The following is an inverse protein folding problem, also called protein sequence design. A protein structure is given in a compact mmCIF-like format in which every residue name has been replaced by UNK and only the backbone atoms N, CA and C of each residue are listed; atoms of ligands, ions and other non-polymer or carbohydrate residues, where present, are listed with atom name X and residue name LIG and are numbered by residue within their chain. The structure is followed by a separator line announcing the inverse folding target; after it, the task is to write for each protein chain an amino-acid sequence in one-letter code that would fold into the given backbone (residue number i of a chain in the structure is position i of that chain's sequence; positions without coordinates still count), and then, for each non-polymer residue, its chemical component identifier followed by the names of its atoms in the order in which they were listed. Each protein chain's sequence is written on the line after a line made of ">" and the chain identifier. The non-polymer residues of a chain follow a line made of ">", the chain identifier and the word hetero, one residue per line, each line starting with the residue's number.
data_IF_376878852854
#
_entry.id   IF_376878852854
#
_cell.length_a   1.000
_cell.length_b   1.000
_cell.length_c   1.000
_cell.angle_alpha   90.00
_cell.angle_beta   90.00
_cell.angle_gamma   90.00
#
_symmetry.space_group_name_H-M   'P 1'
#
loop_
_entity.id
_entity.type
_entity.pdbx_description
1 polymer ?
#
# COMPACT_ATOMS: atom_id res chain seq x y z
N UNK A 1 -36.99 7.63 -41.12
CA UNK A 1 -38.68 6.72 -40.60
C UNK A 1 -38.09 5.84 -40.19
N UNK A 2 -38.29 5.53 -38.73
CA UNK A 2 -38.69 4.42 -37.89
C UNK A 2 -38.36 2.93 -38.45
N UNK A 3 -37.53 2.11 -37.46
CA UNK A 3 -38.15 1.31 -35.99
C UNK A 3 -36.77 0.97 -35.61
N UNK A 4 -36.60 0.94 -34.02
CA UNK A 4 -37.45 1.35 -32.89
C UNK A 4 -37.82 -0.71 -32.71
N UNK A 5 -37.01 -0.86 -31.69
CA UNK A 5 -36.80 -2.44 -31.60
C UNK A 5 -36.67 -2.75 -29.89
N UNK A 6 -38.01 -2.27 -28.71
CA UNK A 6 -37.92 -2.80 -27.20
C UNK A 6 -38.18 -4.55 -27.25
N UNK A 7 -36.96 -4.88 -26.83
CA UNK A 7 -37.46 -6.23 -26.12
C UNK A 7 -37.28 -6.58 -24.91
N UNK A 8 -38.50 -6.70 -23.85
CA UNK A 8 -39.16 -6.82 -22.33
C UNK A 8 -38.95 -8.41 -22.34
N UNK A 9 -37.99 -8.16 -20.76
CA UNK A 9 -38.32 -9.00 -18.89
C UNK A 9 -38.57 -10.45 -19.43
N UNK A 10 -37.69 -10.77 -18.49
CA UNK A 10 -38.29 -12.32 -17.74
C UNK A 10 -37.14 -12.64 -16.73
N UNK A 11 -37.28 -12.85 -15.23
CA UNK A 11 -38.01 -13.24 -14.06
C UNK A 11 -38.07 -14.61 -13.60
N UNK A 12 -37.32 -15.12 -12.76
CA UNK A 12 -37.59 -16.43 -12.36
C UNK A 12 -36.08 -16.91 -11.78
N UNK A 13 -36.23 -16.89 -10.63
CA UNK A 13 -36.72 -17.48 -9.53
C UNK A 13 -35.52 -18.09 -7.82
N UNK A 14 -36.26 -18.02 -7.06
CA UNK A 14 -35.48 -18.55 -5.52
C UNK A 14 -34.76 -19.64 -5.38
N UNK A 15 -33.30 -19.64 -4.54
CA UNK A 15 -33.34 -20.70 -4.10
C UNK A 15 -33.10 -20.46 -2.71
N UNK A 16 -33.55 -21.45 -1.26
CA UNK A 16 -33.37 -20.89 -0.13
C UNK A 16 -33.67 -22.38 0.41
N UNK A 17 -32.59 -22.53 1.78
CA UNK A 17 -32.05 -23.78 2.24
C UNK A 17 -30.75 -23.46 2.99
N UNK A 18 -30.53 -24.43 3.62
CA UNK A 18 -31.29 -24.74 5.30
C UNK A 18 -29.85 -24.54 6.30
N UNK A 19 -30.61 -24.57 7.74
CA UNK A 19 -29.65 -24.58 8.53
C UNK A 19 -28.50 -25.54 9.00
N UNK A 20 -27.52 -25.53 9.46
CA UNK A 20 -26.65 -26.35 9.87
C UNK A 20 -25.74 -26.43 11.37
N UNK A 21 -26.76 -26.66 12.76
CA UNK A 21 -26.11 -26.38 13.59
C UNK A 21 -25.64 -27.72 14.70
N UNK A 22 -24.73 -27.33 15.25
CA UNK A 22 -23.97 -29.10 16.16
C UNK A 22 -22.71 -28.70 16.86
N UNK A 23 -22.56 -28.25 17.78
CA UNK A 23 -22.91 -28.98 19.17
C UNK A 23 -21.48 -29.70 19.49
N UNK A 24 -21.28 -29.30 20.64
CA UNK A 24 -20.22 -30.11 21.16
C UNK A 24 -19.09 -29.39 22.40
N UNK A 25 -19.07 -29.60 23.18
CA UNK A 25 -19.20 -29.23 24.76
C UNK A 25 -17.77 -30.18 25.37
N UNK A 26 -16.51 -29.90 25.60
CA UNK A 26 -15.75 -30.54 26.64
C UNK A 26 -15.03 -29.54 27.89
N UNK A 27 -15.57 -29.98 28.59
CA UNK A 27 -14.88 -29.32 29.88
C UNK A 27 -14.05 -30.25 30.31
N UNK A 28 -12.72 -30.30 31.04
CA UNK A 28 -12.28 -30.90 31.94
C UNK A 28 -10.87 -29.92 32.85
N UNK A 29 -11.48 -29.61 33.98
CA UNK A 29 -10.65 -28.98 35.27
C UNK A 29 -9.37 -30.09 35.18
N UNK A 30 -8.25 -28.92 35.56
CA UNK A 30 -7.89 -29.20 37.35
C UNK A 30 -6.68 -28.15 37.26
N UNK A 31 -6.89 -27.34 38.58
CA UNK A 31 -5.72 -26.88 39.02
C UNK A 31 -4.46 -27.23 38.83
N UNK A 32 -3.28 -26.48 38.98
CA UNK A 32 -2.16 -26.13 39.71
C UNK A 32 -1.59 -25.16 40.87
N UNK A 33 -1.59 -24.50 41.70
CA UNK A 33 -1.31 -23.64 42.46
C UNK A 33 0.48 -23.09 42.17
N UNK A 34 0.18 -22.08 42.16
CA UNK A 34 1.34 -21.73 43.65
C UNK A 34 2.17 -20.55 43.13
N UNK A 35 1.82 -19.28 43.72
CA UNK A 35 2.33 -18.06 44.08
C UNK A 35 4.29 -18.31 43.64
N UNK A 36 5.15 -17.62 43.37
CA UNK A 36 5.81 -16.81 43.73
C UNK A 36 6.30 -15.28 43.36
N UNK A 37 6.11 -14.14 43.75
CA UNK A 37 6.76 -12.73 43.85
C UNK A 37 7.55 -12.55 45.22
N UNK A 38 8.28 -11.50 45.31
CA UNK A 38 9.37 -10.82 44.57
C UNK A 38 10.51 -11.16 45.40
N UNK A 39 11.42 -10.00 43.88
CA UNK A 39 12.79 -9.26 44.69
C UNK A 39 12.85 -8.45 43.68
N UNK A 40 13.25 -6.65 44.07
CA UNK A 40 13.94 -6.37 43.24
C UNK A 40 15.72 -5.85 43.10
N UNK A 41 16.10 -5.83 42.39
CA UNK A 41 17.64 -5.57 42.17
C UNK A 41 17.93 -4.13 41.67
N UNK A 42 18.30 -3.11 42.85
CA UNK A 42 18.80 -1.70 41.68
C UNK A 42 20.43 -1.93 41.65
N UNK A 43 20.67 -1.00 40.52
CA UNK A 43 22.15 -0.96 40.50
C UNK A 43 22.17 0.41 39.60
N UNK A 44 22.89 1.42 40.10
CA UNK A 44 23.07 2.36 39.88
C UNK A 44 24.48 2.48 38.99
N UNK A 45 24.42 3.82 38.39
CA UNK A 45 25.91 4.35 37.72
C UNK A 45 26.30 4.13 36.33
N UNK A 46 26.42 5.51 35.69
CA UNK A 46 26.76 5.11 34.39
C UNK A 46 26.97 6.91 33.18
N UNK A 47 27.35 7.87 34.62
CA UNK A 47 27.05 9.15 34.02
C UNK A 47 28.43 9.06 33.07
N UNK A 48 28.60 9.24 31.42
CA UNK A 48 29.48 10.10 31.06
C UNK A 48 29.11 11.01 29.77
N UNK A 49 29.52 11.81 29.62
CA UNK A 49 29.59 13.22 28.97
C UNK A 49 30.38 12.77 27.81
N UNK A 50 30.13 13.04 26.51
CA UNK A 50 30.84 12.91 25.51
C UNK A 50 30.34 13.90 24.25
N UNK A 51 30.95 15.19 24.68
CA UNK A 51 30.67 16.37 23.67
C UNK A 51 31.45 15.85 22.24
N UNK A 52 30.59 15.56 21.13
CA UNK A 52 31.55 15.17 19.74
C UNK A 52 30.72 16.19 18.97
N UNK A 53 31.90 17.19 18.42
CA UNK A 53 31.62 18.36 17.40
C UNK A 53 30.44 18.08 16.03
N UNK A 54 29.31 18.89 16.21
CA UNK A 54 28.42 19.00 15.15
C UNK A 54 29.27 19.06 13.75
N UNK A 55 29.36 17.97 12.65
CA UNK A 55 29.74 18.13 11.66
C UNK A 55 28.23 17.95 10.56
N UNK A 56 28.47 19.07 10.17
CA UNK A 56 26.99 19.63 9.22
C UNK A 56 27.21 18.39 8.29
N UNK A 57 26.17 17.29 8.39
CA UNK A 57 26.00 16.60 7.51
C UNK A 57 25.16 17.31 6.16
N UNK A 58 25.56 17.82 4.78
CA UNK A 58 24.92 18.24 3.59
C UNK A 58 24.23 16.77 3.76
N UNK A 59 22.89 16.68 4.10
CA UNK A 59 22.10 15.39 3.70
C UNK A 59 22.07 15.45 2.03
N UNK A 60 22.54 14.69 1.36
CA UNK A 60 22.09 14.82 -0.28
C UNK A 60 20.80 14.12 -0.25
N UNK A 61 19.83 15.04 -0.91
CA UNK A 61 18.42 14.67 -1.16
C UNK A 61 18.52 13.36 -2.29
N UNK A 62 18.51 12.43 -2.46
CA UNK A 62 18.59 11.07 -3.01
C UNK A 62 16.82 10.81 -3.12
N UNK A 63 16.11 11.95 -3.69
CA UNK A 63 14.66 11.88 -4.40
C UNK A 63 14.83 10.79 -5.03
N UNK A 64 13.45 9.59 -5.05
CA UNK A 64 13.41 8.21 -5.91
C UNK A 64 13.24 8.67 -7.27
N UNK A 65 13.74 8.23 -8.46
CA UNK A 65 14.04 8.43 -9.38
C UNK A 65 12.66 7.11 -10.22
N UNK A 66 11.84 7.59 -11.37
CA UNK A 66 11.57 7.05 -11.68
C UNK A 66 11.75 6.94 -13.35
N UNK A 67 12.38 5.99 -14.01
CA UNK A 67 12.20 5.83 -15.38
C UNK A 67 11.21 4.86 -15.97
N UNK A 68 11.21 4.91 -17.23
CA UNK A 68 10.19 4.05 -18.22
C UNK A 68 11.00 3.92 -18.69
N UNK A 69 11.06 2.39 -19.34
CA UNK A 69 11.70 2.30 -20.27
C UNK A 69 11.44 1.62 -21.30
N UNK A 70 11.45 1.65 -22.66
CA UNK A 70 10.97 1.30 -23.77
C UNK A 70 10.28 -0.16 -23.52
N UNK A 71 8.12 0.02 -23.64
CA UNK A 71 8.24 -1.65 -23.39
C UNK A 71 6.79 -0.96 -22.23
N UNK A 72 7.29 -0.30 -21.59
CA UNK A 72 5.91 0.33 -20.81
C UNK A 72 6.32 -0.71 -19.02
N UNK A 73 7.99 -0.81 -19.04
CA UNK A 73 8.62 -1.27 -18.02
C UNK A 73 8.82 -0.04 -17.15
N UNK A 74 8.13 0.11 -16.21
CA UNK A 74 8.26 1.18 -14.83
C UNK A 74 9.23 1.20 -13.82
N UNK A 75 10.40 1.34 -13.81
CA UNK A 75 11.54 0.88 -12.90
C UNK A 75 11.60 2.34 -11.62
N UNK A 76 11.01 2.40 -10.72
CA UNK A 76 11.30 3.24 -9.55
C UNK A 76 12.50 3.34 -8.82
N UNK A 77 13.24 4.06 -8.42
CA UNK A 77 14.38 3.48 -7.68
C UNK A 77 14.07 3.94 -6.37
N UNK A 78 14.18 3.13 -5.08
CA UNK A 78 14.37 3.70 -3.74
C UNK A 78 14.74 4.51 -3.56
N UNK A 79 14.45 5.55 -2.81
CA UNK A 79 14.30 6.77 -1.60
C UNK A 79 14.76 6.30 -0.40
N UNK A 80 16.29 6.67 0.15
CA UNK A 80 16.55 6.42 1.67
C UNK A 80 15.63 6.20 2.75
N UNK A 81 14.79 5.28 3.32
CA UNK A 81 14.70 5.26 4.56
C UNK A 81 15.17 5.95 5.61
N UNK A 82 14.58 6.53 6.47
CA UNK A 82 14.98 7.45 7.71
C UNK A 82 14.79 9.29 7.53
N UNK A 83 13.93 9.53 7.38
CA UNK A 83 13.69 10.64 7.06
C UNK A 83 12.23 10.98 8.10
N UNK A 84 12.08 11.82 8.80
CA UNK A 84 10.52 12.12 9.89
C UNK A 84 10.14 13.25 8.68
N UNK A 85 9.19 12.61 8.11
CA UNK A 85 7.84 13.65 7.02
C UNK A 85 6.57 14.19 7.81
N UNK A 86 6.85 15.34 8.00
CA UNK A 86 5.71 16.50 8.87
C UNK A 86 4.25 16.49 8.08
N UNK A 87 3.19 16.73 8.69
CA UNK A 87 2.38 16.49 8.07
C UNK A 87 2.33 17.91 6.72
N UNK A 88 2.82 18.91 6.56
CA UNK A 88 2.90 20.24 5.59
C UNK A 88 3.75 19.81 4.48
N UNK A 89 4.30 18.30 4.75
CA UNK A 89 5.14 17.77 3.70
C UNK A 89 4.54 17.13 2.92
N UNK A 90 3.21 16.50 2.80
CA UNK A 90 2.49 15.05 2.78
C UNK A 90 1.71 15.87 1.60
N UNK A 91 1.82 15.07 0.39
CA UNK A 91 1.39 15.28 -0.47
C UNK A 91 -0.38 15.07 -1.04
N UNK A 92 -1.17 15.84 -2.05
CA UNK A 92 -2.28 15.19 -1.75
C UNK A 92 -2.83 14.68 -3.31
N UNK A 93 -3.46 13.68 -3.22
CA UNK A 93 -4.16 12.40 -4.37
C UNK A 93 -5.32 12.76 -4.45
N UNK A 94 -5.93 13.25 -5.43
CA UNK A 94 -7.23 13.46 -6.18
C UNK A 94 -7.82 12.86 -7.19
N UNK A 95 -8.80 12.27 -7.57
CA UNK A 95 -9.61 12.02 -6.59
C UNK A 95 -9.52 10.93 -5.36
N UNK A 96 -10.63 10.89 -4.36
CA UNK A 96 -9.90 10.05 -3.48
C UNK A 96 -10.46 8.47 -4.26
N UNK A 97 -10.41 7.33 -3.85
CA UNK A 97 -10.29 6.28 -4.47
C UNK A 97 -9.34 5.03 -4.92
N UNK A 98 -9.25 4.57 -5.84
CA UNK A 98 -8.48 3.42 -5.87
C UNK A 98 -7.16 4.19 -6.63
N UNK A 99 -5.79 3.86 -6.12
CA UNK A 99 -4.63 4.44 -7.40
C UNK A 99 -4.11 3.22 -7.55
N UNK A 100 -3.08 3.15 -8.99
CA UNK A 100 -2.05 2.05 -9.34
C UNK A 100 -1.02 2.59 -9.19
N UNK A 101 0.05 2.51 -8.42
CA UNK A 101 1.22 2.67 -8.47
C UNK A 101 2.43 2.13 -8.36
N UNK A 102 3.53 2.17 -7.87
CA UNK A 102 4.79 1.97 -7.55
C UNK A 102 5.34 2.21 -5.88
N UNK A 103 6.15 1.79 -5.26
CA UNK A 103 6.10 2.20 -4.00
C UNK A 103 7.68 2.30 -4.19
N UNK A 104 8.02 3.82 -3.84
CA UNK A 104 9.65 4.08 -4.10
C UNK A 104 10.13 4.21 -2.76
N UNK A 105 9.59 4.28 -1.52
CA UNK A 105 9.86 4.22 -0.10
C UNK A 105 9.16 4.46 0.83
N UNK A 106 9.76 3.90 1.77
CA UNK A 106 8.97 4.56 3.26
C UNK A 106 9.81 4.77 4.07
N UNK A 107 8.93 5.98 4.74
CA UNK A 107 9.51 7.22 5.98
C UNK A 107 8.39 6.92 7.24
N UNK A 108 8.97 7.57 7.91
CA UNK A 108 8.07 8.09 9.07
C UNK A 108 7.99 9.67 9.37
N UNK A 109 6.64 10.10 9.99
CA UNK A 109 6.39 10.85 9.83
C UNK A 109 5.32 11.24 11.19
N UNK A 110 5.10 12.40 10.94
CA UNK A 110 4.20 12.99 12.02
C UNK A 110 2.39 13.68 11.37
N UNK A 111 1.25 13.14 11.37
CA UNK A 111 -0.23 13.79 11.20
C UNK A 111 -0.37 14.16 12.46
N UNK A 112 -0.68 15.82 12.66
CA UNK A 112 -1.05 16.22 13.83
C UNK A 112 -0.45 15.85 14.99
N UNK A 113 1.04 16.18 14.74
CA UNK A 113 1.60 15.49 15.94
C UNK A 113 1.71 13.70 16.44
N UNK A 114 0.98 13.27 15.76
CA UNK A 114 0.58 11.27 16.09
C UNK A 114 1.66 10.64 14.98
N UNK A 115 2.44 9.57 15.41
CA UNK A 115 3.36 9.32 14.36
C UNK A 115 2.83 8.16 13.41
N UNK A 116 3.15 8.38 12.32
CA UNK A 116 2.40 7.54 10.99
C UNK A 116 3.66 7.36 10.03
N UNK A 117 3.44 5.90 9.25
CA UNK A 117 3.83 5.90 8.03
C UNK A 117 4.26 6.61 7.01
N UNK A 118 4.61 7.06 6.16
CA UNK A 118 4.79 7.51 4.92
C UNK A 118 5.33 7.26 3.60
N UNK A 119 3.99 6.72 2.74
CA UNK A 119 4.41 5.79 1.96
C UNK A 119 5.12 6.91 0.77
N UNK A 120 6.50 6.63 0.28
CA UNK A 120 6.63 7.04 -1.09
C UNK A 120 6.16 6.52 -2.36
N UNK A 121 5.52 7.27 -2.85
CA UNK A 121 3.67 6.81 -4.31
C UNK A 121 4.54 7.17 -5.76
N UNK A 122 5.08 6.51 -6.04
CA UNK A 122 4.87 6.54 -7.83
C UNK A 122 3.41 6.42 -8.39
N UNK A 123 2.46 7.07 -8.61
CA UNK A 123 1.37 7.15 -9.12
C UNK A 123 1.60 7.06 -10.63
N UNK A 124 0.73 5.46 -11.46
CA UNK A 124 0.52 5.22 -12.97
C UNK A 124 -0.54 5.02 -13.38
N UNK A 125 -0.83 4.57 -14.57
CA UNK A 125 -2.07 4.57 -15.18
C UNK A 125 -1.81 2.82 -15.42
N UNK A 126 -2.82 2.03 -15.13
CA UNK A 126 -2.94 0.87 -15.02
C UNK A 126 -4.14 0.43 -16.48
N UNK A 127 -4.21 0.66 -17.54
CA UNK A 127 -4.50 -0.05 -19.07
C UNK A 127 -4.85 -1.51 -19.15
N UNK A 128 -5.49 -1.87 -19.67
CA UNK A 128 -6.09 -3.54 -20.07
C UNK A 128 -6.66 -3.79 -21.07
N UNK A 129 -6.76 -5.26 -22.07
CA UNK A 129 -7.34 -5.13 -23.17
C UNK A 129 -7.26 -4.52 -24.18
N UNK A 130 -8.23 -3.39 -24.96
CA UNK A 130 -7.88 -3.06 -26.47
C UNK A 130 -7.34 -1.58 -25.61
N UNK A 131 -7.64 -1.30 -24.40
CA UNK A 131 -7.32 0.19 -23.90
C UNK A 131 -6.16 0.10 -24.10
N UNK A 132 -5.36 -0.77 -23.35
CA UNK A 132 -3.91 -1.52 -23.40
C UNK A 132 -3.32 -1.28 -24.57
N UNK A 133 -3.78 -1.39 -25.41
CA UNK A 133 -3.65 -1.52 -26.99
C UNK A 133 -3.40 -0.40 -27.55
N UNK A 134 -4.22 0.57 -27.24
CA UNK A 134 -4.53 1.94 -28.04
C UNK A 134 -3.14 2.61 -27.27
N UNK A 135 -3.67 2.66 -25.75
CA UNK A 135 -2.57 3.37 -24.79
C UNK A 135 -0.93 3.02 -25.73
N UNK A 136 -0.80 2.01 -25.68
CA UNK A 136 1.00 1.34 -25.88
C UNK A 136 0.70 2.11 -27.55
N UNK A 137 0.00 1.92 -28.42
CA UNK A 137 -0.08 2.61 -29.52
C UNK A 137 0.48 3.49 -29.76
N UNK A 138 -0.44 5.11 -28.76
CA UNK A 138 -0.41 6.31 -28.84
C UNK A 138 1.42 6.39 -28.60
N UNK A 139 1.85 5.70 -27.78
CA UNK A 139 3.14 5.84 -26.84
C UNK A 139 4.34 5.22 -28.44
N UNK A 140 3.71 5.04 -29.24
CA UNK A 140 4.50 4.14 -30.34
C UNK A 140 5.07 2.88 -30.22
N UNK A 141 4.65 2.45 -28.71
CA UNK A 141 5.40 1.07 -28.67
C UNK A 141 4.04 -0.19 -29.27
N UNK A 142 4.55 -1.56 -29.32
CA UNK A 142 4.35 -2.66 -29.53
C UNK A 142 3.68 -3.42 -28.46
N UNK A 143 2.42 -3.78 -28.12
CA UNK A 143 2.23 -4.76 -26.37
C UNK A 143 2.32 -6.07 -26.97
N UNK A 144 2.84 -6.75 -26.79
CA UNK A 144 2.96 -8.28 -26.21
C UNK A 144 2.30 -9.16 -25.37
N UNK A 145 1.85 -8.06 -24.03
CA UNK A 145 0.48 -8.33 -23.09
C UNK A 145 -0.68 -7.77 -23.14
N UNK A 146 -1.56 -8.05 -22.57
CA UNK A 146 -3.05 -7.97 -22.52
C UNK A 146 -2.97 -6.68 -21.21
N UNK A 147 -2.15 -5.77 -20.51
CA UNK A 147 -1.78 -4.79 -19.93
C UNK A 147 -0.62 -3.76 -20.59
N UNK A 148 -1.38 -2.45 -20.16
CA UNK A 148 -0.26 -1.55 -20.28
C UNK A 148 -0.24 -0.67 -19.07
N UNK A 149 1.06 -0.07 -18.72
CA UNK A 149 1.18 0.65 -17.39
C UNK A 149 2.37 1.99 -17.50
N UNK A 150 1.54 2.79 -18.04
CA UNK A 150 1.81 4.39 -18.22
C UNK A 150 2.18 4.72 -17.24
N UNK A 151 3.39 5.39 -16.83
CA UNK A 151 3.63 6.72 -15.87
C UNK A 151 4.15 7.89 -16.42
N UNK A 152 2.71 8.57 -17.21
CA UNK A 152 3.02 10.17 -17.30
C UNK A 152 3.80 11.20 -16.78
N UNK A 153 3.01 10.89 -15.33
CA UNK A 153 3.54 12.28 -14.27
C UNK A 153 4.89 11.01 -13.34
N UNK A 154 5.76 11.32 -13.76
CA UNK A 154 6.64 10.58 -12.39
C UNK A 154 7.21 11.68 -11.55
N UNK A 155 6.32 11.48 -10.62
CA UNK A 155 6.19 12.33 -9.45
C UNK A 155 6.16 11.30 -8.46
N UNK A 156 7.18 11.32 -7.20
CA UNK A 156 7.08 10.58 -6.00
C UNK A 156 6.12 11.45 -5.06
N UNK A 157 5.13 11.04 -4.62
CA UNK A 157 4.05 11.65 -3.64
C UNK A 157 4.53 11.08 -2.16
N UNK A 158 4.61 12.16 -1.07
CA UNK A 158 4.35 11.31 0.14
C UNK A 158 2.99 11.22 0.99
N UNK A 159 2.61 10.15 0.58
CA UNK A 159 1.73 9.44 1.51
C UNK A 159 1.21 9.05 2.63
N UNK A 160 0.41 9.96 3.44
CA UNK A 160 0.34 9.50 5.03
C UNK A 160 -0.18 7.95 4.85
N UNK A 161 -0.10 6.97 5.72
CA UNK A 161 -0.89 5.68 5.86
C UNK A 161 -1.32 5.62 7.40
N UNK A 162 -2.53 5.19 7.24
CA UNK A 162 -3.63 5.18 8.30
C UNK A 162 -3.00 3.93 9.13
N UNK A 163 -2.90 4.06 10.36
CA UNK A 163 -2.23 2.68 11.51
C UNK A 163 -2.96 1.21 11.37
N UNK A 164 -4.41 1.56 10.78
CA UNK A 164 -5.08 0.55 10.66
C UNK A 164 -5.02 0.01 9.15
N UNK A 165 -4.63 0.49 8.34
CA UNK A 165 -4.73 0.80 6.60
C UNK A 165 -4.59 -1.43 6.90
N UNK A 166 -5.86 -1.91 5.86
CA UNK A 166 -5.32 -3.54 5.37
C UNK A 166 -4.21 -3.49 4.38
N UNK A 167 -3.50 -4.06 4.43
CA UNK A 167 -2.28 -4.51 3.67
C UNK A 167 -2.59 -5.87 3.10
N UNK A 168 -2.32 -6.02 2.06
CA UNK A 168 -2.06 -7.20 1.00
C UNK A 168 -1.31 -7.54 0.18
N UNK A 169 -0.27 -8.54 0.11
CA UNK A 169 1.24 -8.86 -0.81
C UNK A 169 0.33 -10.15 -1.56
N UNK A 170 1.02 -10.39 -2.74
CA UNK A 170 0.41 -11.44 -3.53
C UNK A 170 1.47 -12.77 -3.51
N UNK A 171 0.81 -14.02 -3.01
CA UNK A 171 1.80 -15.26 -2.93
C UNK A 171 2.51 -15.62 -3.68
N UNK A 172 3.98 -15.76 -3.51
CA UNK A 172 5.10 -16.06 -4.41
C UNK A 172 4.51 -15.28 -5.91
N UNK A 173 3.89 -14.42 -5.85
CA UNK A 173 3.72 -13.49 -7.17
C UNK A 173 2.28 -14.00 -8.49
N UNK A 174 1.93 -14.96 -7.53
CA UNK A 174 0.57 -15.38 -7.92
C UNK A 174 -0.50 -14.58 -7.75
N UNK A 175 -1.67 -14.73 -8.59
CA UNK A 175 -2.84 -14.29 -8.15
C UNK A 175 -3.75 -14.07 -6.39
N UNK A 176 -3.11 -14.64 -5.77
CA UNK A 176 -3.46 -15.43 -4.33
C UNK A 176 -2.98 -14.32 -3.25
N UNK A 177 -3.94 -13.39 -3.02
CA UNK A 177 -3.94 -12.48 -2.14
C UNK A 177 -3.72 -12.95 -0.49
N UNK A 178 -2.43 -12.44 0.26
CA UNK A 178 -2.02 -12.38 1.42
C UNK A 178 -2.06 -11.08 2.50
N UNK A 179 -2.44 -11.78 3.71
CA UNK A 179 -2.33 -10.60 4.76
C UNK A 179 -0.62 -10.46 4.88
N UNK A 180 -0.66 -9.12 4.12
CA UNK A 180 1.05 -8.47 5.14
C UNK A 180 1.18 -7.01 5.55
N UNK A 181 2.18 -6.19 5.62
CA UNK A 181 2.35 -4.94 6.37
C UNK A 181 2.68 -4.04 4.98
N UNK A 182 2.58 -2.90 5.81
CA UNK A 182 3.28 -1.62 4.86
C UNK A 182 5.01 -1.79 4.75
N UNK A 183 5.64 -2.03 5.54
CA UNK A 183 7.28 -2.55 6.01
C UNK A 183 7.56 -3.81 5.18
N UNK A 184 6.93 -5.02 5.06
CA UNK A 184 6.81 -6.16 3.92
C UNK A 184 6.69 -5.45 2.45
N UNK A 185 5.49 -4.69 2.21
CA UNK A 185 5.62 -4.80 0.53
C UNK A 185 5.60 -3.74 0.05
N UNK A 186 6.62 -2.39 0.62
CA UNK A 186 7.55 -1.33 0.22
C UNK A 186 8.26 -1.67 -0.96
N UNK A 187 9.27 -2.73 -0.37
CA UNK A 187 10.27 -3.84 -0.44
C UNK A 187 10.09 -4.32 -1.80
N UNK A 188 8.85 -4.74 -2.38
CA UNK A 188 8.11 -5.60 -3.37
C UNK A 188 8.45 -5.17 -4.23
N UNK A 189 8.67 -5.05 -5.77
CA UNK A 189 8.66 -4.33 -7.12
C UNK A 189 7.45 -4.59 -7.79
N UNK A 190 6.68 -4.91 -7.61
CA UNK A 190 4.99 -5.33 -8.18
C UNK A 190 4.12 -3.75 -7.61
N UNK A 191 3.49 -3.81 -8.75
CA UNK A 191 2.38 -2.62 -9.35
C UNK A 191 1.30 -3.11 -7.61
N UNK A 192 1.16 -1.97 -6.87
CA UNK A 192 -0.07 -2.42 -6.06
C UNK A 192 -1.02 -1.37 -6.54
N UNK A 193 -2.15 -1.65 -5.45
CA UNK A 193 -3.21 -0.89 -5.99
C UNK A 193 -3.85 -0.28 -4.44
N UNK A 194 -3.70 1.44 -3.98
CA UNK A 194 -3.79 2.29 -3.10
C UNK A 194 -4.95 2.81 -2.65
N UNK A 195 -5.73 3.09 -1.98
CA UNK A 195 -7.32 3.22 -1.73
C UNK A 195 -6.82 4.71 -0.99
N UNK A 196 -6.93 5.46 -1.35
CA UNK A 196 -6.57 7.29 -0.69
C UNK A 196 -8.20 7.68 -0.50
N UNK A 197 -8.01 8.56 0.82
CA UNK A 197 -9.29 9.24 1.07
C UNK A 197 -8.73 10.39 1.93
N UNK A 198 -9.58 11.51 2.10
CA UNK A 198 -9.13 12.61 2.83
C UNK A 198 -10.01 12.83 3.98
N UNK A 199 -8.66 12.31 4.70
CA UNK A 199 -9.72 12.62 6.33
C UNK A 199 -8.72 13.92 6.80
N UNK A 200 -9.50 14.92 7.75
CA UNK A 200 -9.40 16.26 7.78
C UNK A 200 -8.49 17.31 7.26
N UNK A 201 -8.98 17.12 5.82
CA UNK A 201 -7.87 17.87 5.01
C UNK A 201 -6.59 16.81 4.56
N UNK A 202 -6.06 15.76 5.13
CA UNK A 202 -4.64 15.13 4.65
C UNK A 202 -5.02 14.22 3.47
N UNK A 203 -4.67 13.92 2.48
CA UNK A 203 -4.95 12.55 1.74
C UNK A 203 -3.92 11.09 2.84
N UNK A 204 -4.77 10.27 3.26
CA UNK A 204 -4.40 9.19 3.79
C UNK A 204 -4.65 7.96 2.99
N UNK A 205 -3.55 6.97 3.05
CA UNK A 205 -3.73 5.47 2.96
C UNK A 205 -4.72 4.85 3.49
N UNK A 206 -5.71 4.36 3.14
CA UNK A 206 -6.70 3.12 4.04
C UNK A 206 -6.55 1.79 3.72
N UNK A 207 -6.12 0.93 2.50
CA UNK A 207 -6.08 -0.09 2.12
C UNK A 207 -4.26 -0.26 0.73
N UNK A 208 -3.79 -1.03 0.74
CA UNK A 208 -2.66 -1.45 0.01
C UNK A 208 -2.83 -2.52 -0.26
N UNK A 209 -3.32 -2.87 -1.64
CA UNK A 209 -3.41 -4.38 -2.48
C UNK A 209 -2.04 -4.33 -3.42
N UNK A 210 -1.88 -5.26 -3.60
CA UNK A 210 -0.78 -6.24 -4.90
C UNK A 210 -1.70 -6.08 -5.97
N UNK A 211 -1.47 -5.98 -6.92
CA UNK A 211 -1.79 -6.23 -8.45
C UNK A 211 -1.46 -7.27 -9.01
N UNK A 212 -2.09 -8.45 -9.65
CA UNK A 212 -1.50 -9.55 -10.42
C UNK A 212 -1.52 -9.17 -11.85
N UNK A 213 -0.65 -8.99 -12.42
CA UNK A 213 -0.36 -8.86 -14.15
C UNK A 213 -0.28 -9.76 -14.56
N UNK A 214 -1.36 -11.04 -15.26
CA UNK A 214 -1.17 -12.05 -16.06
C UNK A 214 0.11 -12.38 -17.15
#
# INVERSE_FOLDING_TARGET
>A
MVRGRKITAAVLAAGALALGACGGSGSDDAATTTTKAPAATSTTAGTSSSTTAATASTTTVDEGTTTTAAGGVTTTTESSEGRDTDTSELDTLTPDGDHYGYMAGLEKGTVEGQPVQVLLWDEVELFTGQAAVDAAAEDGQTLETDYYVRNENQTIRHLAVVPDASVTSLDGGGPTPVPSSVDEVWQQQYLFKINVGTVRGVTTISGIEGVYLP
#
